data_IF_590925727515
#
_entry.id   IF_590925727515
#
_cell.length_a   1.000
_cell.length_b   1.000
_cell.length_c   1.000
_cell.angle_alpha   90.00
_cell.angle_beta   90.00
_cell.angle_gamma   90.00
#
_symmetry.space_group_name_H-M   'P 1'
#
loop_
_entity.id
_entity.type
_entity.pdbx_description
1 polymer ?
#
# COMPACT_ATOMS: atom_id res chain seq x y z
N UNK A 1 23.72 12.48 -4.62
CA UNK A 1 23.47 13.62 -3.78
C UNK A 1 21.81 12.95 -4.46
N UNK A 2 20.84 12.31 -4.10
CA UNK A 2 19.98 11.16 -3.92
C UNK A 2 19.14 12.29 -4.89
N UNK A 3 18.15 12.38 -5.89
CA UNK A 3 17.24 12.97 -6.42
C UNK A 3 16.33 11.57 -6.73
N UNK A 4 16.43 10.50 -6.26
CA UNK A 4 15.62 9.59 -6.47
C UNK A 4 15.04 8.70 -5.55
N UNK A 5 14.68 9.34 -3.98
CA UNK A 5 14.02 8.67 -3.14
C UNK A 5 12.57 8.57 -2.85
N UNK A 6 12.04 9.21 -4.04
CA UNK A 6 10.94 8.87 -4.29
C UNK A 6 9.82 7.48 -5.24
N UNK A 7 10.40 6.56 -4.29
CA UNK A 7 10.75 4.75 -5.22
C UNK A 7 10.65 3.97 -4.00
N UNK A 8 10.00 4.42 -2.97
CA UNK A 8 10.01 3.59 -1.88
C UNK A 8 8.31 2.70 -1.60
N UNK A 9 7.31 3.16 -2.30
CA UNK A 9 6.32 2.28 -1.85
C UNK A 9 5.83 1.78 -3.19
N UNK A 10 5.86 1.86 -4.56
CA UNK A 10 4.95 1.38 -6.09
C UNK A 10 6.16 1.67 -6.88
N UNK A 11 6.99 0.63 -6.89
CA UNK A 11 8.48 0.35 -8.00
C UNK A 11 8.64 -0.74 -7.76
N UNK A 12 7.66 -2.28 -8.20
CA UNK A 12 8.13 -2.77 -8.38
C UNK A 12 7.15 -3.40 -9.83
N UNK A 13 7.89 -2.42 -10.98
CA UNK A 13 7.45 -2.60 -12.34
C UNK A 13 8.88 -1.67 -12.66
N UNK A 14 9.46 -2.51 -13.60
CA UNK A 14 10.54 -2.09 -14.35
C UNK A 14 11.53 -2.20 -14.08
N UNK A 15 11.92 -3.25 -14.24
CA UNK A 15 13.13 -3.86 -14.99
C UNK A 15 13.16 -4.37 -16.09
N UNK A 16 14.03 -4.03 -17.28
CA UNK A 16 13.41 -4.51 -18.88
C UNK A 16 14.61 -5.76 -19.32
N UNK A 17 13.72 -6.11 -20.51
CA UNK A 17 13.70 -6.78 -21.44
C UNK A 17 14.44 -8.59 -21.46
N UNK A 18 13.01 -9.27 -21.95
CA UNK A 18 13.70 -10.06 -22.81
C UNK A 18 12.56 -10.14 -23.57
N UNK A 19 12.17 -10.36 -25.10
CA UNK A 19 11.24 -10.52 -26.42
C UNK A 19 10.80 -12.02 -25.72
N UNK A 20 9.43 -12.30 -25.76
CA UNK A 20 8.82 -13.32 -25.89
C UNK A 20 7.09 -12.65 -26.24
N UNK A 21 6.99 -12.53 -27.70
CA UNK A 21 5.52 -12.46 -28.35
C UNK A 21 5.02 -14.00 -27.82
N UNK A 22 3.77 -14.08 -26.35
CA UNK A 22 3.51 -15.22 -26.29
C UNK A 22 1.98 -14.60 -26.26
N UNK A 23 1.09 -14.41 -26.65
CA UNK A 23 0.01 -14.04 -27.88
C UNK A 23 -1.57 -14.61 -27.06
N UNK A 24 -1.91 -13.97 -25.22
CA UNK A 24 -2.43 -15.26 -24.66
C UNK A 24 -3.10 -14.53 -23.37
N UNK A 25 -3.17 -13.56 -22.77
CA UNK A 25 -4.01 -12.50 -22.06
C UNK A 25 -5.24 -11.73 -22.49
N UNK A 26 -6.01 -12.20 -23.10
CA UNK A 26 -7.54 -11.17 -23.19
C UNK A 26 -8.04 -11.19 -21.39
N UNK A 27 -8.06 -9.92 -21.25
CA UNK A 27 -9.06 -9.36 -20.13
C UNK A 27 -8.59 -7.71 -19.72
N UNK A 28 -9.20 -7.25 -20.16
CA UNK A 28 -9.15 -5.59 -19.95
C UNK A 28 -8.57 -5.48 -18.57
N UNK A 29 -7.78 -5.48 -17.54
CA UNK A 29 -7.44 -4.88 -16.57
C UNK A 29 -7.38 -3.60 -16.45
N UNK A 30 -7.92 -2.59 -15.59
CA UNK A 30 -8.08 -1.50 -15.30
C UNK A 30 -6.27 -1.74 -14.33
N UNK A 31 -5.29 -0.93 -14.77
CA UNK A 31 -4.23 -0.74 -14.52
C UNK A 31 -4.59 0.06 -13.30
N UNK A 32 -4.44 -0.17 -12.18
CA UNK A 32 -4.28 0.82 -10.88
C UNK A 32 -3.18 1.76 -11.08
N UNK A 33 -3.52 2.74 -11.53
CA UNK A 33 -2.43 3.87 -11.57
C UNK A 33 -2.93 4.25 -9.68
N UNK A 34 -1.70 3.48 -8.78
CA UNK A 34 -1.54 3.89 -7.68
C UNK A 34 -0.52 5.30 -7.48
N UNK A 35 0.22 5.45 -8.71
CA UNK A 35 0.62 7.05 -8.18
C UNK A 35 -0.60 8.19 -8.46
N UNK A 36 -1.53 8.11 -9.13
CA UNK A 36 -2.89 8.77 -9.26
C UNK A 36 -3.45 8.88 -8.14
N UNK A 37 -3.14 7.52 -7.65
CA UNK A 37 -4.51 7.54 -6.11
C UNK A 37 -3.60 8.25 -5.17
N UNK A 38 -2.19 8.25 -4.99
CA UNK A 38 -1.56 9.09 -4.09
C UNK A 38 -1.46 10.21 -4.52
N UNK A 39 -1.81 10.61 -5.42
CA UNK A 39 -1.71 12.14 -5.63
C UNK A 39 -3.16 12.90 -5.58
N UNK A 40 -4.20 12.02 -5.76
CA UNK A 40 -5.39 12.59 -5.16
C UNK A 40 -5.62 12.69 -4.10
N UNK A 41 -5.32 12.06 -3.25
CA UNK A 41 -5.34 11.77 -1.73
C UNK A 41 -4.59 13.23 -1.07
N UNK A 42 -3.45 13.43 -1.85
CA UNK A 42 -2.67 14.59 -1.42
C UNK A 42 -3.47 15.52 -1.66
N UNK A 43 -4.25 15.66 -2.33
CA UNK A 43 -4.54 16.99 -3.07
C UNK A 43 -5.99 16.71 -2.14
N UNK A 44 -6.88 15.84 -1.70
CA UNK A 44 -7.91 15.57 -1.18
C UNK A 44 -7.69 16.43 0.46
N UNK A 45 -6.78 15.56 0.99
CA UNK A 45 -6.39 15.76 2.10
C UNK A 45 -5.13 17.12 2.59
N UNK A 46 -5.14 18.21 1.33
CA UNK A 46 -4.09 19.71 1.31
C UNK A 46 -3.00 18.71 1.76
N UNK A 47 -2.36 17.83 1.58
CA UNK A 47 -1.10 17.63 2.19
C UNK A 47 0.20 18.33 1.43
N UNK A 48 0.89 18.86 2.80
CA UNK A 48 2.15 19.87 2.09
C UNK A 48 3.14 18.79 1.22
N UNK A 49 3.59 18.61 -0.27
CA UNK A 49 4.36 18.14 -0.72
C UNK A 49 5.59 17.46 -0.13
N UNK A 50 6.46 18.73 0.50
CA UNK A 50 7.40 18.83 2.04
C UNK A 50 6.61 17.25 2.82
N UNK A 51 5.35 17.74 3.16
CA UNK A 51 5.42 17.01 4.49
C UNK A 51 5.20 15.79 4.09
N UNK A 52 4.77 15.27 2.79
CA UNK A 52 4.58 14.08 2.13
C UNK A 52 5.97 13.10 2.21
N UNK A 53 6.57 14.49 1.57
CA UNK A 53 7.89 13.38 1.11
C UNK A 53 9.19 13.20 2.49
N UNK A 54 9.14 13.90 3.57
CA UNK A 54 9.59 13.77 4.96
C UNK A 54 8.73 12.28 5.54
N UNK A 55 7.48 12.16 5.44
CA UNK A 55 6.65 10.92 6.03
C UNK A 55 7.60 10.05 5.11
N UNK A 56 7.25 9.72 3.80
CA UNK A 56 8.01 8.88 3.05
C UNK A 56 8.99 8.74 3.27
N UNK A 57 10.18 9.44 3.75
CA UNK A 57 11.54 8.88 4.19
C UNK A 57 11.60 8.44 5.38
N UNK A 58 10.76 8.52 6.44
CA UNK A 58 10.87 8.08 7.62
C UNK A 58 10.13 6.86 7.89
N UNK A 59 9.25 6.32 6.50
CA UNK A 59 7.97 5.51 7.04
C UNK A 59 7.38 5.46 8.31
N UNK A 60 6.93 6.55 8.14
CA UNK A 60 6.02 6.97 9.23
C UNK A 60 4.82 7.08 8.60
N UNK A 61 4.25 6.32 9.22
CA UNK A 61 2.34 6.18 9.03
C UNK A 61 1.43 7.17 9.68
N UNK A 62 1.99 7.60 10.92
CA UNK A 62 1.66 8.85 11.72
C UNK A 62 1.83 9.93 11.19
N UNK A 63 2.81 10.39 10.18
CA UNK A 63 3.11 11.34 9.71
C UNK A 63 2.27 13.01 8.93
N UNK A 64 1.78 11.21 8.11
CA UNK A 64 0.17 12.32 7.75
C UNK A 64 -1.13 12.03 8.17
N UNK A 65 -1.83 12.72 7.91
CA UNK A 65 -3.72 12.69 8.76
C UNK A 65 -3.64 11.18 8.06
N UNK A 66 -4.04 10.69 9.30
CA UNK A 66 -5.16 8.93 9.46
C UNK A 66 -5.99 9.25 8.34
N UNK A 67 -6.43 9.93 7.74
CA UNK A 67 -7.38 10.09 6.24
C UNK A 67 -6.83 9.56 4.92
N UNK A 68 -5.67 10.37 4.99
CA UNK A 68 -4.58 9.80 3.63
C UNK A 68 -4.72 8.55 3.61
N UNK A 69 -4.45 7.25 4.50
CA UNK A 69 -4.43 6.14 4.67
C UNK A 69 -5.60 5.41 4.20
N UNK A 70 -7.03 5.93 4.54
CA UNK A 70 -8.28 5.43 4.22
C UNK A 70 -8.70 5.95 2.87
N UNK A 71 -8.23 6.85 2.05
CA UNK A 71 -8.42 7.41 0.82
C UNK A 71 -7.19 6.72 -0.13
N UNK A 72 -6.13 6.04 0.03
CA UNK A 72 -5.74 5.71 -0.43
C UNK A 72 -5.93 4.44 -0.86
N UNK A 73 -5.90 3.45 0.90
CA UNK A 73 -6.70 2.38 0.81
C UNK A 73 -8.00 1.44 0.44
N UNK A 74 -9.06 2.66 -0.32
CA UNK A 74 -10.30 3.09 -0.85
C UNK A 74 -9.90 2.69 -2.06
N UNK A 75 -9.20 3.43 -2.80
CA UNK A 75 -8.76 3.80 -4.08
C UNK A 75 -7.78 3.08 -4.74
N UNK A 76 -7.54 1.81 -3.79
CA UNK A 76 -6.83 0.57 -4.48
C UNK A 76 -7.83 -0.77 -4.02
N UNK A 77 -9.08 -0.76 -3.78
CA UNK A 77 -9.86 -1.58 -3.00
C UNK A 77 -9.52 -2.38 -1.54
N UNK A 78 -8.45 -2.04 -0.92
CA UNK A 78 -8.15 -2.46 0.26
C UNK A 78 -9.44 -2.44 1.49
N UNK A 79 -9.79 -1.77 1.19
CA UNK A 79 -11.23 -1.17 2.05
C UNK A 79 -12.44 -1.52 1.48
N UNK A 80 -13.29 -2.16 1.82
CA UNK A 80 -14.86 -2.04 1.13
C UNK A 80 -15.26 -0.37 1.27
N UNK A 81 -16.71 -0.86 1.28
CA UNK A 81 -17.55 0.44 1.38
C UNK A 81 -18.04 0.92 3.13
N UNK A 82 -17.95 0.18 3.82
CA UNK A 82 -17.93 0.35 5.39
C UNK A 82 -16.44 0.85 5.56
N UNK A 83 -15.59 1.07 5.10
CA UNK A 83 -14.28 1.31 5.74
C UNK A 83 -13.49 0.16 6.29
N UNK A 84 -13.81 -1.29 6.14
CA UNK A 84 -13.11 -2.06 6.73
C UNK A 84 -12.78 -3.05 5.82
N UNK A 85 -11.22 -3.02 6.28
CA UNK A 85 -10.10 -4.14 5.78
C UNK A 85 -10.82 -5.12 5.10
N UNK A 86 -10.35 -5.48 3.92
CA UNK A 86 -11.16 -6.21 2.63
C UNK A 86 -10.14 -7.71 2.46
N UNK A 87 -9.91 -8.59 3.25
CA UNK A 87 -8.98 -9.61 3.15
C UNK A 87 -9.11 -9.95 1.65
N UNK A 88 -10.19 -10.60 1.26
CA UNK A 88 -10.17 -11.40 -0.12
C UNK A 88 -9.69 -10.20 -1.44
N UNK A 89 -10.35 -8.83 -1.31
CA UNK A 89 -10.00 -7.97 -2.10
C UNK A 89 -8.19 -7.90 -2.08
N UNK A 90 -7.82 -7.74 -0.98
CA UNK A 90 -6.53 -7.06 -0.79
C UNK A 90 -5.72 -8.35 -1.33
N UNK A 91 -5.78 -10.14 -1.20
CA UNK A 91 -5.44 -10.97 -1.79
C UNK A 91 -5.30 -10.68 -3.35
N UNK A 92 -6.33 -10.68 -3.38
CA UNK A 92 -6.62 -10.70 -4.61
C UNK A 92 -5.93 -9.54 -5.76
N UNK A 93 -6.04 -8.30 -5.28
CA UNK A 93 -4.81 -6.85 -5.29
C UNK A 93 -3.47 -7.93 -5.09
N UNK A 94 -3.19 -8.30 -4.20
CA UNK A 94 -1.76 -8.83 -4.19
C UNK A 94 -1.50 -9.98 -5.46
N UNK A 95 -2.28 -11.08 -5.66
CA UNK A 95 -1.80 -11.52 -6.57
C UNK A 95 -1.73 -10.85 -7.98
N UNK A 96 -2.04 -10.03 -8.32
CA UNK A 96 -1.73 -8.89 -9.67
C UNK A 96 -0.17 -8.32 -9.22
N UNK A 97 -0.01 -7.67 -8.09
CA UNK A 97 1.21 -6.81 -8.34
C UNK A 97 2.36 -8.13 -7.93
N UNK A 98 2.28 -9.05 -7.11
CA UNK A 98 3.03 -9.52 -6.63
C UNK A 98 3.94 -11.02 -7.56
N UNK A 99 5.27 -11.45 -7.85
CA UNK A 99 5.21 -12.41 -8.09
C UNK A 99 4.89 -13.81 -7.29
N UNK A 100 4.70 -14.78 -7.93
CA UNK A 100 4.19 -16.03 -6.75
C UNK A 100 5.28 -16.33 -5.92
N UNK A 101 6.34 -16.14 -5.98
CA UNK A 101 7.07 -15.71 -4.70
C UNK A 101 7.04 -15.03 -3.71
N UNK A 102 6.37 -14.08 -4.32
CA UNK A 102 6.73 -12.75 -2.94
C UNK A 102 4.64 -12.78 -2.75
N UNK A 103 3.98 -13.21 -3.55
CA UNK A 103 2.98 -13.48 -3.19
C UNK A 103 2.79 -14.37 -2.01
N UNK A 104 3.17 -15.34 -1.89
CA UNK A 104 3.28 -16.27 -0.64
C UNK A 104 3.70 -15.34 0.81
N UNK A 105 4.66 -14.55 0.66
CA UNK A 105 5.10 -13.94 1.93
C UNK A 105 3.95 -12.91 2.18
N UNK A 106 3.61 -12.08 1.26
CA UNK A 106 2.28 -10.86 0.81
C UNK A 106 1.26 -12.15 1.30
N UNK A 107 0.48 -12.36 1.57
CA UNK A 107 -0.49 -13.47 2.10
C UNK A 107 -0.20 -13.99 3.16
N UNK A 108 0.70 -13.86 3.85
CA UNK A 108 1.30 -14.19 5.66
C UNK A 108 1.44 -12.88 6.14
N UNK A 109 1.13 -11.57 5.39
CA UNK A 109 0.85 -10.54 5.54
C UNK A 109 -0.08 -9.67 5.96
N UNK A 110 -0.77 -10.36 5.07
CA UNK A 110 -2.45 -9.90 4.62
C UNK A 110 -3.27 -10.38 5.87
N UNK A 111 -3.11 -11.99 6.01
CA UNK A 111 -4.09 -12.41 7.07
C UNK A 111 -3.66 -12.14 8.44
N UNK A 112 -2.55 -11.62 8.92
CA UNK A 112 -1.87 -11.10 9.94
C UNK A 112 -2.47 -10.04 10.54
N UNK A 113 -2.88 -9.05 9.54
CA UNK A 113 -3.58 -7.66 9.81
C UNK A 113 -4.91 -8.18 9.49
N UNK A 114 -5.96 -9.09 9.86
CA UNK A 114 -7.09 -9.31 9.61
C UNK A 114 -7.63 -8.77 10.72
N UNK A 115 -6.88 -8.97 12.28
CA UNK A 115 -7.41 -8.46 13.24
C UNK A 115 -7.58 -6.98 13.90
N UNK A 116 -7.31 -6.18 12.29
CA UNK A 116 -7.43 -4.83 12.63
C UNK A 116 -9.01 -4.15 12.63
N UNK A 117 -9.66 -4.97 11.78
CA UNK A 117 -11.45 -4.58 11.48
C UNK A 117 -11.80 -4.86 13.35
N UNK A 118 -11.67 -5.46 14.42
CA UNK A 118 -12.27 -5.63 15.71
C UNK A 118 -11.12 -4.96 16.52
N UNK A 119 -10.31 -3.69 16.31
CA UNK A 119 -9.50 -3.23 16.99
C UNK A 119 -10.08 -1.70 17.24
N UNK A 120 -10.42 -1.77 18.78
CA UNK A 120 -11.18 -0.47 19.18
C UNK A 120 -10.60 0.61 19.03
N UNK A 121 -11.27 1.74 18.31
CA UNK A 121 -11.00 2.65 17.94
C UNK A 121 -11.49 4.18 18.87
N UNK A 122 -11.32 4.98 18.64
CA UNK A 122 -11.87 6.45 19.20
C UNK A 122 -13.13 7.01 18.65
N UNK A 123 -13.88 7.50 19.30
CA UNK A 123 -15.54 8.40 18.81
C UNK A 123 -14.96 9.48 17.50
N UNK A 124 -14.03 9.42 16.84
CA UNK A 124 -13.10 10.15 15.58
C UNK A 124 -13.93 9.55 14.21
N UNK A 125 -12.88 9.92 13.05
CA UNK A 125 -13.74 9.91 12.23
C UNK A 125 -12.99 8.17 12.05
N UNK A 126 -13.74 6.73 12.13
CA UNK A 126 -13.63 5.71 12.52
C UNK A 126 -12.53 4.85 11.74
N UNK A 127 -12.83 5.04 10.64
CA UNK A 127 -12.12 4.49 8.86
C UNK A 127 -10.55 4.96 8.98
N UNK A 128 -10.61 6.25 9.32
CA UNK A 128 -9.32 7.02 9.45
C UNK A 128 -8.33 6.20 10.28
N UNK A 129 -8.63 6.55 11.27
CA UNK A 129 -8.36 5.86 12.44
C UNK A 129 -8.00 4.37 12.58
N UNK A 130 -8.59 3.43 11.79
CA UNK A 130 -8.60 1.90 11.86
C UNK A 130 -7.58 1.58 9.94
N UNK A 131 -7.78 2.92 9.82
CA UNK A 131 -6.36 3.04 8.14
C UNK A 131 -5.11 3.35 7.98
N UNK A 132 -4.96 3.26 9.15
CA UNK A 132 -3.77 3.83 10.30
C UNK A 132 -3.09 2.76 10.61
N UNK A 133 -4.26 1.85 11.77
CA UNK A 133 -3.80 0.64 12.23
C UNK A 133 -3.52 -0.59 11.61
N UNK A 134 -4.61 -0.61 9.92
CA UNK A 134 -4.23 -1.17 8.66
C UNK A 134 -2.33 -1.03 8.66
N UNK A 135 -2.35 0.32 7.90
CA UNK A 135 -1.32 0.80 7.58
C UNK A 135 0.47 0.09 8.57
N UNK A 136 0.18 0.23 9.62
CA UNK A 136 1.38 -0.02 10.39
C UNK A 136 1.18 -1.69 10.50
N UNK A 137 0.39 -2.65 10.66
CA UNK A 137 0.26 -3.99 10.54
C UNK A 137 0.75 -4.11 9.01
N UNK A 138 0.54 -3.57 8.47
CA UNK A 138 0.99 -4.34 7.13
C UNK A 138 2.63 -3.83 6.87
N UNK A 139 2.81 -2.61 7.26
CA UNK A 139 4.45 -2.03 6.80
C UNK A 139 5.68 -2.69 7.94
N UNK A 140 4.87 -3.14 9.12
CA UNK A 140 5.80 -3.46 10.32
C UNK A 140 5.78 -5.04 10.14
N UNK A 141 4.80 -5.86 9.47
CA UNK A 141 4.73 -7.10 9.01
C UNK A 141 6.23 -7.25 7.24
N UNK A 142 5.80 -6.06 6.93
CA UNK A 142 6.69 -6.01 5.24
C UNK A 142 7.89 -5.73 5.23
N UNK A 143 8.52 -4.76 6.67
CA UNK A 143 9.70 -4.84 7.04
C UNK A 143 10.14 -6.10 7.86
N UNK A 144 9.92 -6.75 8.25
CA UNK A 144 10.42 -8.46 8.63
C UNK A 144 10.40 -9.59 7.06
N UNK A 145 9.06 -9.11 6.25
CA UNK A 145 9.57 -10.04 5.32
C UNK A 145 10.45 -10.30 3.71
N UNK A 146 10.68 -8.68 3.56
CA UNK A 146 11.13 -7.59 2.46
C UNK A 146 11.68 -7.00 3.20
N UNK A 147 13.10 -7.16 4.12
CA UNK A 147 13.88 -6.24 4.94
C UNK A 147 14.65 -5.25 3.62
N UNK A 148 15.20 -5.27 2.37
CA UNK A 148 15.72 -4.90 1.16
C UNK A 148 14.78 -3.93 0.70
N UNK A 149 13.47 -4.27 0.50
CA UNK A 149 12.29 -2.94 0.11
C UNK A 149 12.24 -2.01 1.09
N UNK A 150 12.59 -2.01 2.50
CA UNK A 150 12.92 -1.00 3.35
C UNK A 150 14.27 -0.14 3.54
N UNK A 151 15.32 -0.57 2.49
CA UNK A 151 16.55 -0.28 3.01
C UNK A 151 16.99 -0.66 4.43
N UNK A 152 16.40 -2.08 5.21
CA UNK A 152 16.80 -1.77 6.92
C UNK A 152 17.69 -2.76 6.55
N UNK A 153 19.19 -2.85 6.28
CA UNK A 153 19.97 -3.82 6.05
C UNK A 153 20.30 -4.30 7.94
N UNK A 154 20.09 -5.79 8.32
CA UNK A 154 20.62 -6.36 8.78
C UNK A 154 21.99 -6.74 9.32
#
# INVERSE_FOLDING_TARGET
MAKVTCIVLFVVGVSLSSIQADDGKNESEVEIDVNQIIDDCIEEYHIPRRLFLAAAETGSTHALTPCFWSCCFKGVGVLNSEGQYDIDATLDLSKKIFTDHEYEKVEIIVKKCESVNGAPVSNGNIECEKSVLLADCLFDNAKKHFPNMFGVDY
#
